data_IF_008307446414
#
_entry.id   IF_008307446414
#
_cell.length_a   1.000
_cell.length_b   1.000
_cell.length_c   1.000
_cell.angle_alpha   90.00
_cell.angle_beta   90.00
_cell.angle_gamma   90.00
#
_symmetry.space_group_name_H-M   'P 1'
#
loop_
_entity.id
_entity.type
_entity.pdbx_description
1 polymer ?
#
# COMPACT_ATOMS: atom_id res chain seq x y z
N UNK A 1 -6.86 34.53 -60.64
CA UNK A 1 -7.58 34.23 -58.76
C UNK A 1 -6.84 32.77 -58.32
N UNK A 2 -6.02 32.91 -57.27
CA UNK A 2 -5.52 31.56 -56.95
C UNK A 2 -6.08 31.18 -55.16
N UNK A 3 -6.67 30.22 -54.89
CA UNK A 3 -7.70 30.25 -54.08
C UNK A 3 -6.38 29.34 -53.02
N UNK A 4 -6.54 30.37 -51.98
CA UNK A 4 -5.99 30.28 -50.90
C UNK A 4 -6.60 29.39 -49.52
N UNK A 5 -5.83 28.22 -49.95
CA UNK A 5 -6.53 26.64 -49.01
C UNK A 5 -5.85 27.14 -47.36
N UNK A 6 -7.01 27.20 -46.90
CA UNK A 6 -6.63 26.87 -44.99
C UNK A 6 -6.49 25.77 -44.59
N UNK A 7 -4.81 25.77 -44.13
CA UNK A 7 -4.56 24.22 -43.76
C UNK A 7 -5.28 24.62 -42.14
N UNK A 8 -6.42 24.24 -41.79
CA UNK A 8 -6.70 23.72 -40.42
C UNK A 8 -5.69 22.66 -40.06
N UNK A 9 -4.80 23.38 -39.03
CA UNK A 9 -4.04 22.12 -38.21
C UNK A 9 -5.12 21.97 -36.74
N UNK A 10 -5.23 20.50 -36.46
CA UNK A 10 -5.95 20.26 -35.02
C UNK A 10 -5.12 20.46 -34.37
N UNK A 11 -5.91 21.62 -33.47
CA UNK A 11 -5.02 22.15 -32.13
C UNK A 11 -5.08 21.03 -31.44
N UNK A 12 -4.38 19.91 -31.34
CA UNK A 12 -4.62 18.73 -30.07
C UNK A 12 -4.36 19.81 -28.95
N UNK A 13 -5.61 19.38 -28.43
CA UNK A 13 -5.85 19.99 -26.70
C UNK A 13 -4.78 18.44 -26.24
N UNK A 14 -3.72 18.70 -25.55
CA UNK A 14 -2.87 17.82 -24.61
C UNK A 14 -3.70 18.33 -23.17
N UNK A 15 -4.83 17.59 -22.93
CA UNK A 15 -5.02 18.16 -22.21
C UNK A 15 -3.95 17.27 -20.63
N UNK A 16 -3.33 17.84 -20.40
CA UNK A 16 -2.35 17.34 -19.47
C UNK A 16 -2.78 16.21 -18.43
N UNK A 17 -2.83 15.06 -18.97
CA UNK A 17 -2.94 14.19 -17.60
C UNK A 17 -1.92 14.34 -16.78
N UNK A 18 -2.41 14.89 -15.88
CA UNK A 18 -1.41 14.61 -14.58
C UNK A 18 -2.01 13.24 -13.98
N UNK A 19 -0.82 12.73 -14.70
CA UNK A 19 -0.92 10.69 -14.42
C UNK A 19 -0.14 10.75 -12.57
N UNK A 20 -1.06 10.59 -11.80
CA UNK A 20 -0.83 10.16 -10.61
C UNK A 20 0.64 9.48 -10.02
N UNK A 21 1.30 9.39 -10.46
CA UNK A 21 2.69 8.85 -10.15
C UNK A 21 2.32 7.78 -9.17
N UNK A 22 1.86 6.61 -9.56
CA UNK A 22 1.50 5.19 -8.84
C UNK A 22 2.52 5.19 -7.38
N UNK A 23 2.56 5.70 -7.03
CA UNK A 23 3.21 5.66 -5.42
C UNK A 23 2.66 3.93 -4.81
N UNK A 24 3.47 2.82 -5.25
CA UNK A 24 3.02 1.49 -4.33
C UNK A 24 3.27 1.71 -2.57
N UNK A 25 3.55 2.68 -2.58
CA UNK A 25 3.93 2.81 -1.08
C UNK A 25 2.89 2.61 -0.34
N UNK A 26 1.23 2.20 -1.06
CA UNK A 26 -0.15 2.07 0.10
C UNK A 26 0.24 0.63 0.43
N UNK A 27 1.04 -0.30 -0.19
CA UNK A 27 0.94 -1.95 0.46
C UNK A 27 1.61 -2.08 1.47
N UNK A 28 2.69 -1.19 2.13
CA UNK A 28 3.37 -1.22 3.15
C UNK A 28 3.05 -1.13 4.27
N UNK A 29 1.62 -0.26 4.34
CA UNK A 29 1.23 -0.05 5.90
C UNK A 29 -0.25 -0.70 5.96
N UNK A 30 -0.52 -1.87 5.05
CA UNK A 30 -1.90 -2.54 4.98
C UNK A 30 -1.63 -4.01 5.78
N UNK A 31 -2.35 -3.75 6.92
CA UNK A 31 -2.09 -4.51 8.19
C UNK A 31 -2.79 -6.45 7.61
N UNK A 32 -2.19 -7.14 8.19
CA UNK A 32 -2.53 -8.10 7.28
C UNK A 32 -3.36 -9.24 8.76
N UNK A 33 -4.03 -9.80 8.55
CA UNK A 33 -4.66 -10.18 9.77
C UNK A 33 -4.33 -10.67 10.78
N UNK A 34 -4.32 -10.20 12.12
CA UNK A 34 -4.04 -10.44 13.36
C UNK A 34 -2.01 -9.99 13.45
N UNK A 35 -1.87 -8.58 12.59
CA UNK A 35 -0.43 -8.09 12.74
C UNK A 35 -0.70 -7.14 14.15
N UNK A 36 -2.05 -7.12 14.74
CA UNK A 36 -1.99 -6.28 16.21
C UNK A 36 -1.88 -7.16 17.32
N UNK A 37 -1.60 -8.12 16.95
CA UNK A 37 -1.07 -9.52 18.31
C UNK A 37 0.13 -9.07 18.65
N UNK A 38 0.70 -8.74 19.91
CA UNK A 38 2.31 -8.77 19.64
C UNK A 38 2.99 -9.76 20.13
N UNK A 39 4.47 -9.95 19.60
CA UNK A 39 5.22 -10.87 20.38
C UNK A 39 5.63 -10.45 21.71
N UNK A 40 6.28 -11.84 22.35
CA UNK A 40 6.95 -11.10 23.65
C UNK A 40 8.47 -10.76 23.28
N UNK A 41 8.63 -9.87 24.74
CA UNK A 41 9.71 -9.53 24.64
C UNK A 41 10.46 -10.20 24.20
N UNK A 42 11.83 -8.96 23.83
CA UNK A 42 12.96 -10.10 23.24
C UNK A 42 13.06 -10.86 22.15
N UNK A 43 11.64 -11.17 21.60
CA UNK A 43 11.53 -11.84 20.20
C UNK A 43 12.14 -10.79 19.10
N UNK A 44 12.61 -11.27 18.13
CA UNK A 44 12.82 -11.05 16.61
C UNK A 44 12.09 -11.79 15.71
N UNK A 45 11.34 -11.04 14.87
CA UNK A 45 10.70 -11.54 13.75
C UNK A 45 10.94 -10.90 12.56
N UNK A 46 11.46 -11.80 11.04
CA UNK A 46 12.07 -11.79 10.16
C UNK A 46 10.66 -12.26 9.62
N UNK A 47 10.11 -11.14 7.99
CA UNK A 47 9.14 -11.43 7.19
C UNK A 47 10.08 -11.03 5.67
N UNK A 48 8.79 -11.94 5.19
CA UNK A 48 9.08 -11.76 3.61
C UNK A 48 7.89 -12.00 2.79
N UNK A 49 7.85 -10.81 1.74
CA UNK A 49 6.25 -11.10 0.93
C UNK A 49 6.32 -10.98 -0.68
N UNK A 50 5.66 -11.10 -1.22
CA UNK A 50 5.70 -11.03 -2.47
C UNK A 50 4.21 -10.47 -2.24
N UNK A 51 4.27 -9.36 -2.83
CA UNK A 51 2.95 -8.64 -3.18
C UNK A 51 2.79 -8.37 -5.18
N UNK A 52 1.81 -9.11 -5.02
CA UNK A 52 1.52 -8.96 -6.95
C UNK A 52 0.39 -8.48 -7.14
N UNK A 53 0.27 -7.50 -8.35
CA UNK A 53 -1.00 -7.18 -8.44
C UNK A 53 -1.22 -7.11 -10.48
N UNK A 54 -2.58 -7.45 -10.88
CA UNK A 54 -2.70 -7.19 -11.68
C UNK A 54 -3.97 -6.01 -12.37
N UNK A 55 -4.20 -5.11 -13.04
CA UNK A 55 -4.95 -4.60 -13.34
C UNK A 55 -5.08 -3.72 -14.91
N UNK A 56 -6.28 -4.28 -15.40
CA UNK A 56 -6.40 -4.50 -17.22
C UNK A 56 -7.33 -3.24 -17.39
N UNK A 57 -7.52 -1.97 -16.54
CA UNK A 57 -8.55 -1.15 -16.24
C UNK A 57 -7.34 0.37 -15.64
N UNK A 58 -8.11 1.40 -15.99
CA UNK A 58 -7.47 2.39 -15.21
C UNK A 58 -8.73 3.11 -15.36
N UNK A 59 -9.51 3.73 -14.04
CA UNK A 59 -10.53 4.40 -13.70
C UNK A 59 -10.56 6.11 -13.49
N UNK A 60 -10.71 7.03 -14.45
CA UNK A 60 -10.57 8.26 -14.29
C UNK A 60 -10.80 9.22 -13.36
N UNK A 61 -10.87 10.28 -12.97
CA UNK A 61 -11.41 10.84 -11.61
C UNK A 61 -12.85 10.83 -11.57
N UNK A 62 -13.73 10.66 -12.50
CA UNK A 62 -14.92 10.96 -13.18
C UNK A 62 -15.81 9.46 -12.84
N UNK A 63 -15.21 8.41 -12.41
CA UNK A 63 -15.74 7.28 -12.73
C UNK A 63 -15.62 6.26 -13.53
N UNK A 64 -15.14 7.16 -14.78
CA UNK A 64 -15.41 6.27 -15.88
C UNK A 64 -13.56 5.80 -16.18
N UNK A 65 -14.14 4.40 -16.95
CA UNK A 65 -12.80 2.99 -17.62
C UNK A 65 -11.98 4.21 -18.62
N UNK A 66 -10.99 4.09 -18.47
CA UNK A 66 -10.20 4.36 -19.89
C UNK A 66 -9.43 3.29 -20.61
N UNK A 67 -10.17 2.73 -21.52
CA UNK A 67 -9.56 1.65 -21.96
C UNK A 67 -8.61 1.51 -22.64
N UNK A 68 -7.57 0.32 -22.54
CA UNK A 68 -6.83 0.05 -22.98
C UNK A 68 -5.33 0.78 -22.20
N UNK A 69 -5.69 0.59 -21.38
CA UNK A 69 -4.87 0.76 -19.82
C UNK A 69 -4.92 -0.48 -19.14
N UNK A 70 -3.33 -0.65 -18.35
CA UNK A 70 -2.92 -1.91 -17.74
C UNK A 70 -1.72 -1.19 -16.96
N UNK A 71 -1.90 -2.13 -15.39
CA UNK A 71 -0.51 -2.59 -14.83
C UNK A 71 -0.12 -3.61 -14.20
N UNK A 72 0.76 -4.14 -14.37
CA UNK A 72 1.27 -5.16 -13.01
C UNK A 72 2.22 -4.83 -12.31
N UNK A 73 2.52 -5.15 -11.23
CA UNK A 73 3.26 -4.93 -10.35
C UNK A 73 3.37 -6.30 -9.89
N UNK A 74 5.28 -6.08 -9.36
CA UNK A 74 5.67 -7.39 -8.88
C UNK A 74 6.51 -6.79 -7.70
N UNK A 75 6.60 -7.04 -6.50
CA UNK A 75 6.77 -6.11 -5.13
C UNK A 75 7.29 -7.00 -4.19
N UNK A 76 8.78 -7.39 -3.91
CA UNK A 76 9.05 -8.47 -2.76
C UNK A 76 9.05 -7.43 -1.42
N UNK A 77 9.16 -7.59 -0.58
CA UNK A 77 9.30 -7.11 0.59
C UNK A 77 10.14 -7.21 2.15
N UNK A 78 10.97 -7.47 2.22
CA UNK A 78 11.69 -7.76 3.50
C UNK A 78 11.83 -6.79 4.39
N UNK A 79 11.12 -7.53 5.69
CA UNK A 79 10.84 -7.03 6.67
C UNK A 79 11.34 -7.41 7.91
N UNK A 80 12.26 -6.66 8.90
CA UNK A 80 12.38 -7.25 10.02
C UNK A 80 12.05 -6.54 11.40
N UNK A 81 11.36 -7.22 12.56
CA UNK A 81 10.68 -6.64 13.94
C UNK A 81 11.58 -7.11 14.88
N UNK A 82 11.61 -5.79 16.07
CA UNK A 82 12.10 -6.69 17.33
C UNK A 82 10.67 -5.72 18.14
N UNK A 83 11.14 -6.63 19.29
CA UNK A 83 10.03 -6.37 20.17
C UNK A 83 10.52 -6.31 21.70
N UNK A 84 9.93 -5.17 22.28
CA UNK A 84 10.73 -5.11 23.64
C UNK A 84 9.66 -4.83 24.49
N UNK A 85 9.89 -4.23 25.67
CA UNK A 85 9.57 -3.48 26.43
C UNK A 85 9.68 -2.07 27.25
N UNK A 86 8.80 -0.88 27.05
CA UNK A 86 8.64 0.37 27.45
C UNK A 86 7.88 0.40 28.87
N UNK A 87 8.60 0.37 30.20
CA UNK A 87 7.91 0.36 31.07
C UNK A 87 6.72 -1.18 31.19
N UNK A 88 5.37 -0.72 31.28
CA UNK A 88 4.20 -1.74 31.50
C UNK A 88 3.85 -2.04 30.05
N UNK A 89 4.18 -0.98 29.19
CA UNK A 89 3.78 -1.39 27.66
C UNK A 89 4.72 -2.31 26.71
N UNK A 90 4.40 -3.05 25.66
CA UNK A 90 4.77 -3.58 24.66
C UNK A 90 4.95 -2.94 23.85
N UNK A 91 6.37 -2.39 23.05
CA UNK A 91 6.66 -2.20 21.90
C UNK A 91 7.44 -2.72 20.60
N UNK A 92 7.53 -2.32 19.37
CA UNK A 92 8.47 -3.25 18.92
C UNK A 92 9.02 -1.81 17.96
N UNK A 93 10.42 -1.99 17.32
CA UNK A 93 10.65 -1.28 16.04
C UNK A 93 11.15 -2.37 14.80
N UNK A 94 10.49 -1.74 13.92
CA UNK A 94 11.16 -2.00 12.35
C UNK A 94 11.39 -1.74 11.00
N UNK A 95 12.21 -2.25 10.48
CA UNK A 95 12.69 -1.91 9.35
C UNK A 95 11.60 -2.52 7.89
N UNK A 96 11.41 -1.36 7.54
CA UNK A 96 10.77 -2.83 5.77
C UNK A 96 11.51 -1.70 4.72
N UNK A 97 11.77 -3.10 3.75
CA UNK A 97 12.60 -2.33 2.70
C UNK A 97 11.53 -3.47 1.03
N UNK A 98 11.40 -2.29 0.48
CA UNK A 98 10.51 -3.13 -0.78
C UNK A 98 11.24 -3.12 -1.88
N UNK A 99 11.36 -4.15 -3.07
CA UNK A 99 12.16 -3.64 -3.94
C UNK A 99 11.52 -4.89 -5.27
N UNK A 100 11.69 -4.73 -6.35
CA UNK A 100 10.85 -4.97 -7.70
C UNK A 100 10.16 -4.23 -8.72
N UNK A 101 9.05 -4.07 -8.99
CA UNK A 101 9.23 -3.17 -10.14
C UNK A 101 7.35 -3.05 -10.82
N UNK A 102 7.56 -2.22 -11.32
CA UNK A 102 5.89 -2.41 -12.09
C UNK A 102 6.17 -2.75 -14.15
N UNK A 103 5.39 -4.05 -14.75
CA UNK A 103 5.31 -3.98 -15.56
C UNK A 103 4.26 -3.74 -16.71
N UNK A 104 4.13 -4.25 -17.48
CA UNK A 104 2.89 -3.95 -18.76
C UNK A 104 1.92 -2.74 -18.96
N UNK A 105 2.52 -1.98 -18.26
CA UNK A 105 2.12 -0.42 -18.16
C UNK A 105 1.68 0.46 -19.43
N UNK A 106 0.18 0.73 -19.57
CA UNK A 106 -0.43 1.01 -20.36
C UNK A 106 -1.16 1.76 -19.98
N UNK A 107 -1.55 3.10 -20.83
CA UNK A 107 -2.36 4.12 -20.15
C UNK A 107 -3.04 4.95 -21.69
N UNK A 108 -4.49 4.48 -21.55
CA UNK A 108 -5.52 4.54 -22.84
C UNK A 108 -4.87 4.46 -24.45
N UNK A 109 -3.88 3.09 -23.91
CA UNK A 109 -3.50 2.60 -25.44
C UNK A 109 -1.99 2.91 -25.45
N UNK A 110 -1.33 3.57 -24.63
CA UNK A 110 0.11 4.30 -24.81
C UNK A 110 0.38 3.21 -23.83
N UNK A 111 1.38 2.61 -24.31
CA UNK A 111 2.47 1.77 -23.33
C UNK A 111 3.77 3.75 -22.96
N UNK A 112 3.89 2.98 -21.38
CA UNK A 112 4.75 3.31 -20.86
C UNK A 112 5.89 3.05 -19.92
N UNK A 113 6.94 3.01 -20.44
CA UNK A 113 8.09 2.30 -19.91
C UNK A 113 8.31 2.75 -18.08
N UNK A 114 8.81 2.33 -17.67
CA UNK A 114 8.31 1.72 -16.06
C UNK A 114 9.69 0.73 -15.39
N UNK A 115 10.10 1.16 -14.44
CA UNK A 115 11.11 0.31 -13.70
C UNK A 115 10.51 -1.20 -13.56
N UNK A 116 11.46 -1.57 -14.28
CA UNK A 116 11.40 -3.34 -14.17
C UNK A 116 11.41 -3.78 -12.95
N UNK A 117 12.85 -3.44 -12.31
CA UNK A 117 12.86 -4.19 -10.80
C UNK A 117 14.05 -3.22 -10.66
N UNK A 118 13.71 -2.21 -9.43
CA UNK A 118 14.55 -1.27 -8.65
C UNK A 118 14.03 -1.55 -6.96
N UNK A 119 14.83 -0.78 -6.26
CA UNK A 119 14.55 -0.13 -5.04
C UNK A 119 13.43 0.31 -4.57
N UNK A 120 12.47 0.43 -3.77
CA UNK A 120 11.55 1.16 -3.33
C UNK A 120 12.46 1.84 -2.29
N UNK A 121 11.44 2.90 -1.87
CA UNK A 121 11.73 3.72 -0.36
C UNK A 121 11.81 2.84 0.96
N UNK A 122 12.34 3.42 1.78
CA UNK A 122 12.58 2.06 3.20
C UNK A 122 12.30 3.21 4.20
N UNK A 123 11.14 2.04 5.09
CA UNK A 123 10.34 2.76 5.90
C UNK A 123 10.71 2.21 7.21
N UNK A 124 10.91 3.23 8.26
CA UNK A 124 10.84 2.82 9.95
C UNK A 124 9.86 2.90 10.15
N UNK A 125 9.62 1.89 11.36
CA UNK A 125 7.93 1.76 11.95
C UNK A 125 8.28 1.58 13.65
N UNK A 126 7.66 1.94 14.79
CA UNK A 126 7.38 2.02 15.97
C UNK A 126 6.32 1.13 16.32
N UNK A 127 5.97 0.77 17.02
CA UNK A 127 4.55 0.66 17.30
C UNK A 127 4.38 0.72 19.13
N UNK A 128 3.72 1.07 19.20
CA UNK A 128 3.58 0.67 21.18
C UNK A 128 2.02 -0.10 21.16
N UNK A 129 1.79 -0.80 22.17
CA UNK A 129 0.33 -1.45 22.57
C UNK A 129 0.10 -0.73 24.35
N UNK A 130 -0.98 0.16 24.07
CA UNK A 130 -1.37 0.77 25.39
C UNK A 130 -2.26 -0.04 25.77
N UNK A 131 -2.90 -1.30 24.97
CA UNK A 131 -3.95 -2.49 25.66
C UNK A 131 -3.54 -3.90 24.86
N UNK A 132 -2.53 -4.83 25.84
CA UNK A 132 -1.87 -6.16 25.23
C UNK A 132 -2.45 -7.45 26.42
N UNK A 133 -3.98 -7.20 25.98
CA UNK A 133 -4.73 -8.30 27.18
C UNK A 133 -4.94 -9.67 26.41
N UNK A 134 -3.83 -10.59 26.76
CA UNK A 134 -3.93 -11.77 26.13
C UNK A 134 -4.44 -13.19 26.28
N UNK A 135 -5.41 -13.10 27.73
CA UNK A 135 -6.08 -13.28 28.39
C UNK A 135 -7.69 -13.16 27.87
N UNK A 136 -8.16 -11.80 27.69
CA UNK A 136 -9.51 -11.57 26.75
C UNK A 136 -9.03 -11.45 25.32
N UNK A 137 -8.21 -11.68 24.71
CA UNK A 137 -7.80 -11.67 23.45
C UNK A 137 -8.25 -10.01 23.10
N UNK A 138 -8.05 -9.19 23.50
CA UNK A 138 -7.65 -7.67 23.25
C UNK A 138 -6.51 -7.06 23.28
N UNK A 139 -6.26 -6.14 21.75
CA UNK A 139 -5.11 -5.67 22.00
C UNK A 139 -5.55 -4.22 20.76
N UNK A 140 -4.81 -3.44 21.76
CA UNK A 140 -5.04 -1.57 21.07
C UNK A 140 -3.15 -1.47 20.55
N UNK A 141 -3.05 -1.47 19.27
CA UNK A 141 -1.76 -0.75 18.69
C UNK A 141 -1.74 0.59 18.45
N UNK A 142 -0.32 1.27 18.62
CA UNK A 142 -0.18 2.55 17.64
C UNK A 142 0.61 2.21 17.05
N UNK A 143 0.89 2.40 15.53
CA UNK A 143 2.22 2.30 14.80
C UNK A 143 2.17 3.49 14.27
N UNK A 144 3.45 4.02 14.09
CA UNK A 144 4.08 5.01 13.38
C UNK A 144 4.76 4.74 12.15
N UNK A 145 5.05 4.85 11.11
CA UNK A 145 5.51 4.69 9.84
C UNK A 145 6.32 5.74 9.62
N UNK A 146 7.75 6.06 9.23
CA UNK A 146 8.48 7.26 8.47
C UNK A 146 9.04 6.54 7.56
N UNK A 147 8.80 6.76 6.52
CA UNK A 147 9.03 6.32 5.08
C UNK A 147 10.10 7.23 4.48
N UNK A 148 11.59 6.90 4.44
CA UNK A 148 12.46 7.57 3.64
C UNK A 148 12.78 7.78 2.09
N UNK A 149 13.08 8.84 1.48
CA UNK A 149 13.67 8.86 -0.21
C UNK A 149 15.01 8.57 -0.06
N UNK A 150 14.54 6.77 -0.33
CA UNK A 150 15.93 5.91 -0.35
C UNK A 150 15.87 5.02 -1.64
N UNK A 151 14.37 5.21 -2.57
CA UNK A 151 14.43 4.24 -3.02
C UNK A 151 14.78 4.67 -4.77
N UNK A 152 15.06 4.10 -4.94
CA UNK A 152 15.14 4.42 -7.24
C UNK A 152 13.57 5.27 -7.30
N UNK A 153 14.40 6.40 -7.70
CA UNK A 153 13.20 7.41 -8.67
C UNK A 153 13.91 7.81 -9.88
N UNK A 154 12.53 8.12 -10.55
CA UNK A 154 12.71 8.95 -11.43
C UNK A 154 11.61 9.82 -12.00
N UNK A 155 12.08 11.15 -12.76
CA UNK A 155 10.80 12.64 -12.67
C UNK A 155 10.37 12.43 -14.05
N UNK A 156 10.37 10.88 -14.87
CA UNK A 156 9.91 10.85 -16.44
C UNK A 156 9.48 9.19 -16.28
N UNK A 157 9.69 8.31 -15.42
CA UNK A 157 9.37 7.11 -15.17
C UNK A 157 8.61 6.86 -14.08
N UNK A 158 7.66 5.80 -13.69
CA UNK A 158 6.85 5.05 -12.83
C UNK A 158 8.23 4.66 -11.78
N UNK A 159 8.13 4.74 -11.02
CA UNK A 159 9.09 3.83 -9.94
C UNK A 159 8.65 3.48 -8.92
N UNK A 160 9.54 2.38 -7.93
CA UNK A 160 8.93 2.23 -6.88
C UNK A 160 9.35 3.35 -5.65
N UNK A 161 10.03 3.77 -5.75
CA UNK A 161 10.74 5.15 -4.86
C UNK A 161 9.87 6.82 -5.34
N UNK A 162 9.85 7.26 -4.24
CA UNK A 162 8.65 8.49 -4.41
C UNK A 162 9.09 9.88 -4.17
N UNK A 163 10.39 10.04 -3.97
CA UNK A 163 11.21 11.00 -3.72
C UNK A 163 11.02 11.69 -3.09
N UNK A 164 10.73 11.50 -1.64
CA UNK A 164 9.66 12.29 -0.71
C UNK A 164 9.74 11.43 0.84
N UNK A 165 9.77 11.86 1.90
CA UNK A 165 9.35 11.38 2.88
C UNK A 165 7.74 11.42 3.13
N UNK A 166 7.41 10.55 4.08
CA UNK A 166 6.28 10.44 4.68
C UNK A 166 5.97 10.01 5.98
N UNK A 167 5.25 10.20 6.37
CA UNK A 167 5.05 9.76 7.82
C UNK A 167 3.35 9.20 7.95
N UNK A 168 2.75 8.09 8.48
CA UNK A 168 1.52 7.83 8.97
C UNK A 168 1.50 7.16 10.57
N UNK A 169 0.32 7.35 10.96
CA UNK A 169 0.16 7.06 12.00
C UNK A 169 -1.28 5.56 11.71
N UNK A 170 -0.81 5.02 12.50
CA UNK A 170 -1.92 3.82 12.18
C UNK A 170 -2.21 3.52 13.80
N UNK A 171 -3.50 3.77 14.31
CA UNK A 171 -4.41 3.09 15.51
C UNK A 171 -4.97 1.60 14.89
N UNK A 172 -4.38 0.63 15.47
CA UNK A 172 -5.06 -0.97 15.27
C UNK A 172 -5.90 -1.34 16.42
N UNK A 173 -6.51 -2.23 16.55
CA UNK A 173 -7.48 -2.73 17.59
C UNK A 173 -7.81 -4.33 17.09
N UNK A 174 -7.44 -5.14 18.13
CA UNK A 174 -7.85 -6.65 17.34
C UNK A 174 -8.58 -6.95 19.43
N UNK A 175 -9.86 -7.47 18.94
CA UNK A 175 -10.62 -8.28 20.06
C UNK A 175 -11.15 -9.47 19.44
N UNK A 176 -11.66 -10.64 20.37
CA UNK A 176 -12.29 -11.78 19.97
C UNK A 176 -13.46 -11.38 20.21
N UNK A 177 -14.59 -11.65 19.67
CA UNK A 177 -16.32 -11.70 19.41
C UNK A 177 -16.58 -12.88 20.00
N UNK A 178 -16.32 -14.27 19.95
CA UNK A 178 -16.60 -15.46 20.20
C UNK A 178 -15.43 -16.12 20.08
N UNK A 179 -15.82 -17.21 20.93
CA UNK A 179 -14.89 -18.40 20.62
C UNK A 179 -14.44 -18.79 19.25
N UNK A 180 -13.21 -18.55 18.87
CA UNK A 180 -12.11 -19.16 17.38
C UNK A 180 -12.94 -17.81 16.45
N UNK A 181 -13.45 -16.48 16.83
CA UNK A 181 -13.81 -15.43 16.17
C UNK A 181 -12.87 -14.17 16.74
N UNK A 182 -12.05 -13.96 16.04
CA UNK A 182 -11.67 -12.05 16.32
C UNK A 182 -12.26 -11.22 15.20
N UNK A 183 -11.48 -9.61 15.54
CA UNK A 183 -12.42 -9.02 14.26
C UNK A 183 -10.77 -7.82 14.74
N UNK A 184 -10.27 -7.39 13.27
CA UNK A 184 -8.68 -6.67 13.57
C UNK A 184 -9.88 -5.33 13.06
N UNK A 185 -9.57 -3.84 13.40
CA UNK A 185 -9.92 -2.79 12.84
C UNK A 185 -8.79 -1.76 13.03
N UNK A 186 -8.25 -1.13 11.70
CA UNK A 186 -7.26 -0.31 11.89
C UNK A 186 -7.83 0.72 10.66
N UNK A 187 -6.80 2.11 10.95
CA UNK A 187 -6.92 3.37 10.34
C UNK A 187 -5.59 4.11 10.43
N UNK A 188 -5.37 4.98 8.98
CA UNK A 188 -4.21 5.61 9.51
C UNK A 188 -4.80 7.21 8.71
N UNK A 189 -3.75 8.10 8.97
CA UNK A 189 -3.66 8.92 8.10
C UNK A 189 -2.18 9.27 7.97
N UNK A 190 -1.85 9.21 6.80
CA UNK A 190 -0.44 9.87 5.79
C UNK A 190 -0.21 11.18 5.64
N UNK A 191 0.93 11.78 5.91
CA UNK A 191 1.49 12.95 5.81
C UNK A 191 2.66 12.68 5.07
N UNK A 192 2.38 13.35 3.57
CA UNK A 192 3.63 14.09 2.76
C UNK A 192 4.89 14.99 2.76
N UNK A 193 5.67 14.92 2.29
CA UNK A 193 6.90 16.26 2.14
C UNK A 193 6.77 15.89 0.89
N UNK A 194 7.40 17.23 -0.16
CA UNK A 194 7.38 17.52 -1.41
C UNK A 194 8.34 16.80 -2.13
N UNK A 195 8.19 16.57 -3.37
CA UNK A 195 8.77 16.18 -4.21
C UNK A 195 9.24 17.48 -5.05
N UNK A 196 10.81 17.80 -4.70
CA UNK A 196 11.24 18.88 -5.76
C UNK A 196 11.74 18.48 -7.02
N UNK A 197 12.13 17.23 -7.58
CA UNK A 197 12.25 17.39 -8.63
C UNK A 197 11.48 16.33 -9.51
N UNK A 198 9.99 16.58 -9.76
CA UNK A 198 9.47 16.32 -10.34
C UNK A 198 9.42 16.84 -11.64
N UNK A 199 8.28 15.84 -12.73
CA UNK A 199 8.34 16.28 -13.89
C UNK A 199 8.83 17.60 -14.60
N UNK A 200 9.57 17.49 -15.55
CA UNK A 200 10.58 18.69 -16.20
C UNK A 200 10.75 19.81 -14.80
N UNK A 201 11.12 19.68 -13.77
CA UNK A 201 11.82 19.61 -12.32
C UNK A 201 10.77 20.78 -11.59
N UNK A 202 9.18 20.42 -11.96
CA UNK A 202 8.43 20.65 -11.15
C UNK A 202 8.24 20.44 -9.68
N UNK A 203 7.50 21.14 -8.81
CA UNK A 203 7.74 20.87 -7.53
C UNK A 203 5.95 20.11 -7.47
N UNK A 204 6.12 18.52 -6.46
CA UNK A 204 5.16 17.79 -6.74
C UNK A 204 4.68 17.92 -4.88
N UNK A 205 3.70 18.86 -4.81
CA UNK A 205 3.31 18.35 -3.86
C UNK A 205 2.31 17.81 -3.60
N UNK A 206 1.61 16.76 -1.93
CA UNK A 206 0.77 15.75 -2.06
C UNK A 206 -0.03 15.54 -1.03
N UNK A 207 -1.80 16.02 -1.17
CA UNK A 207 -2.22 15.87 0.04
C UNK A 207 -2.13 14.95 0.98
N UNK A 208 -2.70 14.90 2.31
CA UNK A 208 -3.08 13.91 2.96
C UNK A 208 -3.80 12.61 2.43
N UNK A 209 -3.22 11.30 2.83
CA UNK A 209 -4.14 10.40 2.31
C UNK A 209 -4.71 10.01 3.78
N UNK A 210 -5.76 8.68 4.07
CA UNK A 210 -6.01 8.07 4.55
C UNK A 210 -6.06 6.55 4.00
N UNK A 211 -6.27 5.29 5.45
CA UNK A 211 -6.84 4.01 5.18
C UNK A 211 -7.86 3.83 6.11
N UNK A 212 -8.70 3.02 5.74
CA UNK A 212 -9.81 1.89 6.92
C UNK A 212 -9.75 0.82 6.27
N UNK A 213 -9.28 -0.03 7.39
CA UNK A 213 -9.21 -1.66 6.94
C UNK A 213 -9.76 -2.67 7.75
N UNK A 214 -10.69 -3.79 7.72
CA UNK A 214 -10.84 -4.52 9.09
C UNK A 214 -11.43 -5.86 8.22
N UNK A 215 -10.80 -6.55 9.71
CA UNK A 215 -10.61 -8.32 9.14
C UNK A 215 -11.67 -9.41 10.35
N UNK A 216 -12.33 -10.27 9.39
CA UNK A 216 -13.17 -10.68 9.85
C UNK A 216 -12.14 -11.99 10.65
N UNK A 217 -12.00 -12.41 11.40
CA UNK A 217 -11.14 -13.93 11.56
C UNK A 217 -11.70 -15.05 12.14
N UNK A 218 -11.87 -16.47 11.68
CA UNK A 218 -12.20 -17.46 11.69
C UNK A 218 -10.49 -18.33 12.29
N UNK A 219 -10.53 -19.25 13.57
CA UNK A 219 -9.40 -19.63 13.97
C UNK A 219 -10.02 -21.25 13.80
N UNK A 220 -9.95 -21.45 12.70
CA UNK A 220 -9.96 -23.15 12.40
C UNK A 220 -9.74 -24.15 13.24
N UNK A 221 -8.23 -23.72 13.78
CA UNK A 221 -7.49 -24.29 14.65
C UNK A 221 -6.69 -23.67 15.52
N UNK A 222 -5.47 -23.75 16.31
CA UNK A 222 -4.41 -23.15 16.82
C UNK A 222 -3.59 -22.65 15.51
N UNK A 223 -3.30 -23.12 14.90
CA UNK A 223 -2.59 -23.32 13.90
C UNK A 223 -3.09 -22.17 12.27
N UNK A 224 -4.21 -22.50 12.33
CA UNK A 224 -5.22 -22.01 11.11
C UNK A 224 -6.21 -21.43 11.55
N UNK A 225 -5.78 -19.82 10.59
CA UNK A 225 -6.91 -18.79 10.55
C UNK A 225 -7.45 -18.91 9.12
N UNK A 226 -8.58 -18.29 8.90
CA UNK A 226 -9.18 -18.18 7.38
C UNK A 226 -9.32 -16.65 7.96
N UNK A 227 -9.09 -15.72 7.52
CA UNK A 227 -9.95 -14.15 7.07
C UNK A 227 -10.77 -13.81 5.81
N UNK A 228 -11.66 -13.01 6.02
CA UNK A 228 -12.46 -12.13 5.16
C UNK A 228 -11.99 -11.07 5.60
N UNK A 229 -12.14 -9.71 4.83
CA UNK A 229 -11.47 -8.06 5.31
C UNK A 229 -11.95 -7.48 3.90
N UNK A 230 -11.85 -5.74 3.76
CA UNK A 230 -11.83 -5.09 3.10
C UNK A 230 -10.82 -3.67 3.68
N UNK A 231 -10.43 -3.35 2.46
CA UNK A 231 -9.57 -1.70 2.89
C UNK A 231 -10.42 -0.71 1.91
N UNK A 232 -10.34 0.44 2.58
CA UNK A 232 -10.74 1.51 1.87
C UNK A 232 -9.99 2.36 2.34
N UNK A 233 -9.36 3.39 0.50
CA UNK A 233 -8.37 4.55 1.16
C UNK A 233 -8.96 5.41 0.05
N UNK A 234 -8.23 6.82 0.79
CA UNK A 234 -8.64 7.67 -0.20
C UNK A 234 -7.65 8.96 0.20
N UNK A 235 -8.11 10.67 -0.82
CA UNK A 235 -7.32 11.38 -0.54
C UNK A 235 -5.55 10.99 -1.37
N UNK A 236 -4.72 12.14 -1.22
CA UNK A 236 -3.57 11.95 -2.19
C UNK A 236 -3.45 12.91 -3.29
N UNK A 237 -4.69 13.76 -3.27
CA UNK A 237 -4.60 14.51 -4.38
C UNK A 237 -2.76 15.22 -4.56
N UNK A 238 -2.09 14.81 -6.22
CA UNK A 238 -0.84 15.78 -5.80
C UNK A 238 -1.04 16.84 -6.97
N UNK A 239 -0.41 17.89 -6.55
CA UNK A 239 -0.03 19.10 -7.15
C UNK A 239 1.42 19.53 -7.78
N UNK A 240 0.90 19.28 -9.19
CA UNK A 240 2.65 19.49 -9.67
C UNK A 240 2.68 20.78 -10.43
N UNK A 241 3.45 21.14 -10.08
CA UNK A 241 3.89 22.75 -10.79
C UNK A 241 2.36 24.44 -10.69
N UNK A 242 2.13 23.42 -9.59
CA UNK A 242 0.79 24.55 -9.17
C UNK A 242 -0.80 23.85 -9.99
N UNK A 243 -0.85 22.96 -10.89
CA UNK A 243 -1.70 22.03 -11.27
C UNK A 243 -1.96 21.01 -10.33
N UNK A 244 -3.28 20.84 -9.57
CA UNK A 244 -3.82 20.08 -8.86
C UNK A 244 -4.47 18.85 -9.65
N UNK A 245 -3.95 17.85 -9.20
CA UNK A 245 -5.09 16.43 -9.79
C UNK A 245 -6.08 16.31 -9.13
N UNK A 246 -6.72 15.16 -9.09
CA UNK A 246 -7.71 14.95 -8.13
C UNK A 246 -7.29 13.35 -6.92
N UNK A 247 -8.47 13.24 -6.18
CA UNK A 247 -8.10 12.66 -5.46
C UNK A 247 -7.67 11.11 -5.57
N UNK A 248 -7.44 9.84 -5.19
CA UNK A 248 -7.28 8.56 -5.08
C UNK A 248 -8.01 7.73 -4.89
N UNK A 249 -9.01 6.72 -5.09
CA UNK A 249 -10.02 6.31 -4.05
C UNK A 249 -10.11 4.49 -4.26
N UNK A 250 -9.85 3.85 -3.90
CA UNK A 250 -9.93 2.66 -4.06
C UNK A 250 -10.36 1.74 -2.57
N UNK A 251 -11.50 0.75 -3.16
CA UNK A 251 -12.18 -0.42 -1.76
C UNK A 251 -11.58 -1.46 -2.36
N UNK A 252 -10.84 -2.29 -1.30
CA UNK A 252 -10.53 -3.96 -2.50
C UNK A 252 -10.93 -4.86 -0.91
N UNK A 253 -12.05 -5.86 -1.57
CA UNK A 253 -12.54 -6.68 -0.81
C UNK A 253 -11.50 -8.19 -0.72
N UNK A 254 -10.59 -8.56 0.31
CA UNK A 254 -10.11 -9.54 0.77
C UNK A 254 -10.13 -10.91 1.20
N UNK A 255 -9.41 -11.99 0.75
CA UNK A 255 -9.57 -13.40 1.60
C UNK A 255 -8.51 -13.98 2.17
N UNK A 256 -7.69 -14.40 3.51
CA UNK A 256 -6.76 -14.71 3.87
C UNK A 256 -6.63 -15.84 4.25
N UNK A 257 -5.95 -16.49 4.21
CA UNK A 257 -5.68 -18.01 4.84
C UNK A 257 -3.73 -17.68 5.78
N UNK A 258 -4.60 -18.45 6.78
CA UNK A 258 -2.56 -17.88 7.93
C UNK A 258 -2.04 -19.54 8.37
N UNK A 259 -0.93 -20.17 8.02
CA UNK A 259 -0.92 -21.36 8.49
C UNK A 259 0.22 -21.49 9.57
N UNK A 260 0.46 -21.83 10.45
CA UNK A 260 1.86 -22.01 11.75
C UNK A 260 2.32 -23.14 10.80
N UNK A 261 3.49 -23.39 9.99
CA UNK A 261 4.12 -24.32 9.45
C UNK A 261 4.30 -25.20 10.86
N UNK A 262 5.74 -24.19 11.42
CA UNK A 262 6.01 -24.48 12.92
C UNK A 262 5.81 -24.01 13.81
N UNK A 263 6.24 -24.23 14.88
CA UNK A 263 5.78 -23.26 16.29
C UNK A 263 6.82 -21.56 16.43
N UNK A 264 7.67 -21.63 15.26
CA UNK A 264 8.20 -20.28 14.91
C UNK A 264 8.09 -20.10 13.45
N UNK A 265 7.42 -20.36 12.47
CA UNK A 265 7.44 -19.96 11.23
C UNK A 265 5.96 -20.20 10.73
N UNK A 266 5.28 -18.73 9.81
CA UNK A 266 3.96 -18.90 9.39
C UNK A 266 4.31 -18.55 7.95
N UNK A 267 3.14 -19.15 7.17
CA UNK A 267 3.06 -18.81 5.83
C UNK A 267 1.34 -18.18 6.20
N UNK A 268 1.12 -17.18 4.86
CA UNK A 268 0.14 -16.39 4.59
C UNK A 268 -0.15 -16.14 3.55
N UNK A 269 -1.29 -16.67 3.01
CA UNK A 269 -1.63 -16.29 1.80
C UNK A 269 -2.52 -15.38 1.45
N UNK A 270 -2.89 -14.52 1.03
CA UNK A 270 -4.12 -13.58 0.69
C UNK A 270 -4.33 -13.26 -0.89
N UNK A 271 -5.81 -13.31 -1.37
CA UNK A 271 -5.87 -12.60 -2.50
C UNK A 271 -7.22 -11.35 -2.18
N UNK A 272 -6.98 -10.25 -2.95
CA UNK A 272 -7.87 -9.17 -3.06
C UNK A 272 -8.42 -8.86 -4.40
N UNK A 273 -9.60 -8.35 -4.36
CA UNK A 273 -10.14 -7.83 -5.93
C UNK A 273 -10.45 -6.11 -5.97
N UNK A 274 -9.94 -5.02 -6.53
CA UNK A 274 -10.98 -4.18 -5.88
C UNK A 274 -12.37 -3.85 -6.37
N UNK A 275 -13.45 -3.51 -5.54
CA UNK A 275 -14.40 -3.60 -5.92
C UNK A 275 -14.91 -1.65 -6.36
N UNK A 276 -14.27 -0.65 -5.76
CA UNK A 276 -14.13 0.89 -6.45
C UNK A 276 -13.04 0.86 -6.74
N UNK A 277 -12.86 2.15 -7.24
CA UNK A 277 -11.21 2.50 -7.90
C UNK A 277 -11.67 3.86 -8.81
N UNK A 278 -11.22 5.07 -8.19
CA UNK A 278 -11.38 6.28 -8.67
C UNK A 278 -9.93 7.07 -8.68
N UNK A 279 -9.82 7.48 -9.99
CA UNK A 279 -8.63 8.01 -10.34
C UNK A 279 -7.48 7.09 -10.38
N UNK A 280 -7.26 5.78 -10.38
CA UNK A 280 -6.23 5.26 -10.19
C UNK A 280 -6.85 3.61 -11.09
N UNK A 281 -5.27 2.40 -11.46
CA UNK A 281 -5.41 1.43 -11.42
C UNK A 281 -6.52 0.76 -10.49
N UNK A 282 -7.56 -0.21 -11.51
CA UNK A 282 -8.46 -1.15 -10.80
C UNK A 282 -7.85 -2.25 -10.74
N UNK A 283 -7.38 -2.86 -9.54
CA UNK A 283 -6.75 -3.91 -9.25
C UNK A 283 -7.86 -5.33 -9.49
N UNK A 284 -7.84 -6.15 -10.55
CA UNK A 284 -8.32 -7.40 -10.88
C UNK A 284 -7.74 -8.39 -9.64
N UNK A 285 -6.86 -8.66 -9.58
CA UNK A 285 -5.95 -9.61 -8.85
C UNK A 285 -4.65 -8.74 -7.77
N UNK A 286 -5.15 -8.97 -6.54
CA UNK A 286 -3.92 -9.03 -6.00
C UNK A 286 -3.70 -10.28 -5.17
N UNK A 287 -2.34 -10.66 -4.98
CA UNK A 287 -2.05 -12.13 -4.12
C UNK A 287 -0.65 -11.16 -3.36
N UNK A 288 -0.89 -11.38 -2.01
CA UNK A 288 0.20 -11.77 -0.79
C UNK A 288 0.33 -12.72 -0.67
N UNK A 289 1.98 -13.38 -0.95
CA UNK A 289 2.06 -14.11 0.22
C UNK A 289 3.10 -13.76 0.91
N UNK A 290 2.74 -14.42 2.43
CA UNK A 290 4.00 -14.28 3.60
C UNK A 290 4.83 -15.23 3.93
N UNK A 291 5.63 -15.46 4.22
CA UNK A 291 6.67 -16.41 5.29
C UNK A 291 7.03 -15.45 6.58
N UNK A 292 6.70 -15.93 7.69
CA UNK A 292 7.21 -15.00 9.07
C UNK A 292 8.02 -15.64 10.16
N UNK A 293 9.26 -15.73 10.38
CA UNK A 293 9.90 -16.47 11.37
C UNK A 293 10.13 -15.48 12.05
N UNK A 294 9.81 -16.18 13.89
CA UNK A 294 9.97 -15.92 14.92
C UNK A 294 11.52 -17.03 15.65
N UNK A 295 12.46 -15.99 15.79
CA UNK A 295 13.40 -16.42 16.66
C UNK A 295 14.29 -15.47 17.71
#
# INVERSE_FOLDING_TARGET
MKSLRKLRYPVAVAAGLVIPWLTTAAYAWDAQPRDFVPAPAGTNLGLFYYLGTTSDNFVDANGNDLPGSSLDTNVWLARYVYFFDIGNMRADVNVLQPFGGLNNMSLGGTNIDSDEFSLGDTTLVGTIWPLNDPENGRYFAIATYLTLPTGSYSATEPSLGSNRWSMAIQPGFLFNVAPKWSVDLAGDITIYGDNEDGPGGANVEKDPSYTALGWVNYHASDKTTLSVGATTSGGGAETVGGIQGADVTSTTVRVAWSQLLTPTTQFLMEVGHDVEAENTFERDTTVTLRLAKFF
#
